data_IF_899520921185
#
_entry.id   IF_899520921185
#
_cell.length_a   1.000
_cell.length_b   1.000
_cell.length_c   1.000
_cell.angle_alpha   90.00
_cell.angle_beta   90.00
_cell.angle_gamma   90.00
#
_symmetry.space_group_name_H-M   'P 1'
#
loop_
_entity.id
_entity.type
_entity.pdbx_description
1 polymer ?
#
# COMPACT_ATOMS: atom_id res chain seq x y z
N UNK A 1 28.25 -10.74 19.93
CA UNK A 1 28.66 -11.29 19.14
C UNK A 1 28.97 -10.23 18.15
N UNK A 2 30.20 -10.20 18.09
CA UNK A 2 30.51 -8.93 17.16
C UNK A 2 30.81 -9.73 15.61
N UNK A 3 29.64 -8.54 15.02
CA UNK A 3 29.84 -9.61 13.39
C UNK A 3 30.82 -9.01 12.22
N UNK A 4 31.52 -9.79 11.06
CA UNK A 4 32.37 -9.49 10.63
C UNK A 4 32.84 -8.02 10.23
N UNK A 5 31.54 -7.92 9.73
CA UNK A 5 31.85 -6.14 9.22
C UNK A 5 31.59 -5.13 10.06
N UNK A 6 31.38 -5.72 11.51
CA UNK A 6 31.68 -4.50 11.92
C UNK A 6 33.10 -3.98 12.53
N UNK A 7 34.20 -4.57 12.05
CA UNK A 7 35.26 -4.36 12.43
C UNK A 7 35.65 -2.57 11.33
N UNK A 8 34.35 -3.08 9.82
CA UNK A 8 35.02 -1.60 9.35
C UNK A 8 33.60 -0.52 9.12
N UNK A 9 32.91 -0.66 10.48
CA UNK A 9 32.04 -0.01 10.94
C UNK A 9 32.32 1.24 11.81
N UNK A 10 32.05 2.45 11.00
CA UNK A 10 32.23 3.88 11.40
C UNK A 10 32.13 3.91 12.67
N UNK A 11 32.91 4.42 13.35
CA UNK A 11 33.02 4.29 14.90
C UNK A 11 31.81 4.73 16.05
N UNK A 12 31.37 5.87 14.99
CA UNK A 12 30.46 6.95 15.18
C UNK A 12 28.94 6.58 15.39
N UNK A 13 28.62 5.13 14.47
CA UNK A 13 27.48 4.90 13.90
C UNK A 13 26.95 3.71 15.04
N UNK A 14 25.67 3.68 15.63
CA UNK A 14 25.27 2.30 16.62
C UNK A 14 25.42 1.36 15.58
N UNK A 15 25.67 0.24 15.85
CA UNK A 15 25.71 -1.22 15.16
C UNK A 15 24.16 -1.86 14.77
N UNK A 16 23.53 -1.06 16.04
CA UNK A 16 21.95 -1.20 15.53
C UNK A 16 21.41 -0.34 15.38
N UNK A 17 20.26 -0.49 14.52
CA UNK A 17 18.97 0.67 14.35
C UNK A 17 17.72 0.11 15.53
N UNK A 18 17.30 0.93 16.30
CA UNK A 18 16.27 0.64 17.14
C UNK A 18 15.20 1.31 16.47
N UNK A 19 14.19 0.96 15.50
CA UNK A 19 12.96 0.83 14.80
C UNK A 19 12.20 2.37 15.65
N UNK A 20 11.44 3.01 15.27
CA UNK A 20 10.46 3.91 16.50
C UNK A 20 9.10 2.46 16.27
N UNK A 21 8.86 2.23 17.63
CA UNK A 21 7.54 1.60 17.75
C UNK A 21 5.82 2.33 17.28
N UNK A 22 6.37 2.76 15.73
CA UNK A 22 5.22 3.37 15.53
C UNK A 22 4.59 2.69 13.67
N UNK A 23 3.57 3.04 13.41
CA UNK A 23 2.92 2.63 12.08
C UNK A 23 4.17 3.33 10.67
N UNK A 24 3.95 3.23 9.76
CA UNK A 24 3.90 4.39 8.69
C UNK A 24 2.99 5.65 8.34
N UNK A 25 1.71 4.94 8.61
CA UNK A 25 0.54 5.33 9.01
C UNK A 25 0.88 6.64 9.70
N UNK A 26 1.59 6.32 11.02
CA UNK A 26 1.46 7.56 11.75
C UNK A 26 2.61 8.69 11.26
N UNK A 27 3.73 7.94 10.52
CA UNK A 27 4.63 9.73 9.81
C UNK A 27 3.81 10.72 8.52
N UNK A 28 2.12 10.11 7.97
CA UNK A 28 1.79 10.57 7.28
C UNK A 28 0.69 11.60 8.09
N UNK A 29 -0.07 10.97 9.55
CA UNK A 29 -0.69 11.39 10.53
C UNK A 29 -0.26 12.79 11.12
N UNK A 30 1.14 12.66 11.58
CA UNK A 30 1.65 13.38 12.03
C UNK A 30 2.53 14.59 11.08
N UNK A 31 2.77 14.23 9.46
CA UNK A 31 3.02 15.69 9.09
C UNK A 31 1.58 16.27 8.89
N UNK A 32 0.67 15.71 8.43
CA UNK A 32 -0.56 16.03 8.35
C UNK A 32 -0.97 17.23 9.10
N UNK A 33 -0.74 16.54 10.43
CA UNK A 33 -1.22 17.52 12.06
C UNK A 33 0.15 18.60 11.99
N UNK A 34 1.23 18.80 11.39
CA UNK A 34 2.40 19.40 11.98
C UNK A 34 2.22 21.06 10.39
N UNK A 35 2.01 20.22 9.30
CA UNK A 35 2.03 20.79 8.27
C UNK A 35 0.77 20.43 7.15
N UNK A 36 -0.53 20.77 7.52
CA UNK A 36 -1.71 20.46 7.12
C UNK A 36 -1.93 21.41 5.47
N UNK A 37 -1.62 22.22 4.87
CA UNK A 37 -1.56 23.05 4.27
C UNK A 37 -0.64 23.14 2.87
N UNK A 38 0.32 22.15 3.34
CA UNK A 38 1.64 22.27 2.63
C UNK A 38 1.55 21.46 1.76
N UNK A 39 1.98 21.43 0.30
CA UNK A 39 2.15 20.82 -0.81
C UNK A 39 2.72 18.96 -0.05
N UNK A 40 1.54 18.07 -0.27
CA UNK A 40 1.90 16.89 -0.05
C UNK A 40 2.76 15.91 -1.97
N UNK A 41 1.43 15.88 -2.34
CA UNK A 41 1.85 15.54 -3.63
C UNK A 41 1.76 16.76 -4.64
N UNK A 42 2.55 16.38 -5.73
CA UNK A 42 2.09 17.04 -6.90
C UNK A 42 1.94 16.30 -8.41
N UNK A 43 0.81 16.47 -9.15
CA UNK A 43 0.99 15.53 -10.28
C UNK A 43 -0.12 16.33 -10.83
N UNK A 44 0.45 16.20 -12.32
CA UNK A 44 0.65 17.08 -13.51
C UNK A 44 -0.25 18.42 -13.42
N UNK A 45 0.74 19.19 -12.42
CA UNK A 45 0.44 20.42 -11.96
C UNK A 45 -1.21 20.48 -11.11
N UNK A 46 -1.58 19.71 -10.59
CA UNK A 46 -2.37 19.23 -9.49
C UNK A 46 -1.65 19.45 -7.38
N UNK A 47 -2.23 19.95 -7.00
CA UNK A 47 -1.14 19.49 -5.53
C UNK A 47 -2.47 18.90 -4.82
N UNK A 48 -2.18 18.18 -3.54
CA UNK A 48 -2.86 17.41 -2.55
C UNK A 48 -1.87 18.39 -1.62
N UNK A 49 -2.93 18.67 -0.66
CA UNK A 49 -1.64 19.23 0.70
C UNK A 49 -2.01 17.56 1.90
N UNK A 50 -1.16 18.13 2.74
CA UNK A 50 -0.91 16.96 3.45
C UNK A 50 -2.51 16.56 4.31
N UNK A 51 -2.92 17.66 4.71
CA UNK A 51 -4.54 17.54 5.46
C UNK A 51 -5.38 16.62 4.17
N UNK A 52 -5.45 16.60 2.86
CA UNK A 52 -6.39 16.67 2.13
C UNK A 52 -5.93 14.93 1.77
N UNK A 53 -4.53 14.59 1.42
CA UNK A 53 -4.06 13.55 1.31
C UNK A 53 -5.18 12.35 2.92
N UNK A 54 -3.92 13.08 3.84
CA UNK A 54 -5.22 12.05 4.96
C UNK A 54 -6.47 11.99 5.13
N UNK A 55 -7.23 12.66 4.83
CA UNK A 55 -8.46 12.65 4.53
C UNK A 55 -9.08 11.66 3.66
N UNK A 56 -8.29 11.38 2.39
CA UNK A 56 -8.64 10.69 1.38
C UNK A 56 -8.39 9.34 1.59
N UNK A 57 -7.08 9.24 2.90
CA UNK A 57 -6.55 7.58 3.06
C UNK A 57 -7.87 7.53 3.93
N UNK A 58 -7.90 8.02 5.20
CA UNK A 58 -9.25 7.57 5.72
C UNK A 58 -10.46 7.61 5.56
N UNK A 59 -11.00 7.91 4.31
CA UNK A 59 -12.21 7.48 3.45
C UNK A 59 -11.86 6.35 2.82
N UNK A 60 -10.94 5.96 2.51
CA UNK A 60 -10.58 4.87 1.59
C UNK A 60 -10.51 3.27 2.90
N UNK A 61 -9.25 4.11 3.75
CA UNK A 61 -9.35 2.83 4.84
C UNK A 61 -11.01 2.50 5.08
N UNK A 62 -11.86 3.36 5.77
CA UNK A 62 -13.34 3.06 6.03
C UNK A 62 -13.51 2.34 5.09
N UNK A 63 -13.62 2.84 3.76
CA UNK A 63 -14.18 1.90 2.48
C UNK A 63 -13.61 0.41 2.55
N UNK A 64 -12.37 0.16 3.03
CA UNK A 64 -11.91 -1.20 2.67
C UNK A 64 -12.22 -1.62 4.14
N UNK A 65 -12.56 -1.61 5.08
CA UNK A 65 -13.22 -2.07 6.16
C UNK A 65 -14.69 -2.18 6.54
N UNK A 66 -15.28 -1.61 5.73
CA UNK A 66 -16.69 -1.66 5.11
C UNK A 66 -17.01 -2.89 4.42
N UNK A 67 -16.03 -3.38 3.67
CA UNK A 67 -15.60 -4.43 2.51
C UNK A 67 -15.36 -6.02 3.26
N UNK A 68 -15.13 -5.63 4.61
CA UNK A 68 -14.83 -6.75 5.42
C UNK A 68 -12.95 -6.76 5.65
N UNK A 69 -12.28 -6.23 4.70
CA UNK A 69 -10.83 -6.21 5.43
C UNK A 69 -10.17 -5.69 6.66
N UNK A 70 -10.14 -7.03 7.17
CA UNK A 70 -9.28 -7.37 8.72
C UNK A 70 -8.05 -6.72 9.33
N UNK A 71 -7.49 -6.46 9.50
CA UNK A 71 -5.92 -6.29 10.45
C UNK A 71 -5.21 -7.72 9.73
N UNK A 72 -4.03 -7.31 9.19
CA UNK A 72 -3.56 -8.76 8.31
C UNK A 72 -3.44 -9.10 6.97
N UNK A 73 -5.42 -8.35 6.57
CA UNK A 73 -5.23 -9.20 5.36
C UNK A 73 -4.70 -8.22 4.31
N UNK A 74 -4.32 -9.20 3.29
CA UNK A 74 -3.59 -8.42 2.30
C UNK A 74 -4.74 -7.56 0.79
N UNK A 75 -4.14 -6.98 0.64
CA UNK A 75 -4.78 -5.97 -0.36
C UNK A 75 -4.22 -5.44 -2.06
N UNK A 76 -3.91 -6.27 -2.48
CA UNK A 76 -3.58 -5.90 -3.83
C UNK A 76 -3.82 -4.35 -4.42
N UNK A 77 -2.33 -3.49 -4.96
CA UNK A 77 -2.49 -2.63 -5.29
C UNK A 77 -1.45 -2.41 -6.43
N UNK A 78 -2.47 -2.87 -7.79
CA UNK A 78 -2.29 -2.54 -9.01
C UNK A 78 -2.33 -1.48 -9.48
N UNK A 79 -1.46 -0.42 -10.03
CA UNK A 79 -1.45 0.87 -10.88
C UNK A 79 -0.12 1.58 -10.65
N UNK A 80 -0.51 2.49 -11.54
CA UNK A 80 0.82 3.14 -11.90
C UNK A 80 1.07 3.92 -11.02
N UNK A 81 2.33 4.79 -11.34
CA UNK A 81 2.36 6.04 -10.33
C UNK A 81 1.69 7.31 -10.42
N UNK A 82 0.85 7.66 -9.23
CA UNK A 82 -0.11 8.54 -9.41
C UNK A 82 -0.39 8.75 -8.26
N UNK A 83 -1.50 10.38 -7.82
CA UNK A 83 -1.85 10.42 -6.23
C UNK A 83 -2.52 9.18 -5.67
N UNK A 84 -3.28 8.78 -6.86
CA UNK A 84 -4.14 7.42 -5.93
C UNK A 84 -3.79 6.13 -5.33
N UNK A 85 -2.57 5.76 -6.31
CA UNK A 85 -1.82 5.38 -5.50
C UNK A 85 -1.44 5.28 -4.12
N UNK A 86 -0.54 6.47 -3.58
CA UNK A 86 -0.31 7.02 -2.94
C UNK A 86 -1.19 6.91 -1.49
N UNK A 87 -2.61 7.36 -1.91
CA UNK A 87 -3.43 7.67 -1.11
C UNK A 87 -4.03 6.10 -1.33
N UNK A 88 -3.96 4.87 -2.06
CA UNK A 88 -4.32 3.49 -1.65
C UNK A 88 -3.36 2.87 -0.70
N UNK A 89 -2.07 3.42 -0.65
CA UNK A 89 -0.96 2.41 -0.12
C UNK A 89 -1.12 2.85 1.27
N UNK A 90 -1.58 3.92 1.58
CA UNK A 90 -1.52 5.08 2.74
C UNK A 90 -3.15 4.35 3.53
N UNK A 91 -3.87 4.67 2.67
CA UNK A 91 -5.31 3.53 3.55
C UNK A 91 -5.30 2.47 3.61
N UNK A 92 -4.75 1.40 3.12
CA UNK A 92 -4.55 -0.09 3.14
C UNK A 92 -3.55 0.06 4.76
N UNK A 93 -2.86 0.68 5.32
CA UNK A 93 -2.09 0.36 6.10
C UNK A 93 -2.87 1.31 7.50
N UNK A 94 -3.33 2.07 6.90
CA UNK A 94 -4.56 2.98 8.22
C UNK A 94 -5.81 1.76 8.53
N UNK A 95 -6.14 0.83 7.40
CA UNK A 95 -6.86 0.19 8.08
C UNK A 95 -6.17 -1.19 8.44
N UNK A 96 -5.22 -1.23 8.86
CA UNK A 96 -4.00 -2.26 9.52
C UNK A 96 -3.84 -3.77 8.57
N UNK A 97 -3.74 -2.86 7.24
CA UNK A 97 -3.91 -4.49 6.32
C UNK A 97 -2.79 -4.22 5.83
N UNK A 98 -2.14 -5.49 5.03
CA UNK A 98 -1.12 -5.56 4.19
C UNK A 98 -0.61 -4.79 2.91
N UNK A 99 0.31 -4.17 2.09
CA UNK A 99 -0.13 -3.21 1.02
C UNK A 99 0.72 -4.36 0.22
N UNK A 100 0.07 -5.64 -0.90
CA UNK A 100 0.56 -6.09 -2.08
C UNK A 100 0.80 -5.23 -2.81
N UNK A 101 1.86 -4.74 -3.65
CA UNK A 101 2.23 -4.38 -4.79
C UNK A 101 2.12 -4.73 -6.05
N UNK A 102 1.76 -4.39 -6.84
CA UNK A 102 2.12 -5.03 -7.97
C UNK A 102 2.31 -4.28 -9.26
N UNK A 103 3.39 -5.14 -10.27
CA UNK A 103 3.95 -4.10 -11.28
C UNK A 103 2.69 -4.14 -12.32
N UNK A 104 2.26 -2.82 -12.64
CA UNK A 104 0.87 -2.74 -13.63
C UNK A 104 1.52 -3.41 -15.01
N UNK A 105 2.92 -3.82 -15.72
CA UNK A 105 2.82 -4.38 -16.35
C UNK A 105 2.52 -5.90 -16.90
N UNK A 106 2.35 -6.48 -15.64
CA UNK A 106 1.86 -8.08 -15.79
C UNK A 106 0.21 -8.27 -16.21
N UNK A 107 0.36 -9.47 -16.83
CA UNK A 107 -0.98 -10.02 -17.18
C UNK A 107 -1.49 -11.35 -16.45
N UNK A 108 -3.08 -11.30 -17.03
CA UNK A 108 -3.69 -12.34 -16.15
C UNK A 108 -2.50 -13.19 -15.42
N UNK A 109 -2.21 -13.67 -16.15
CA UNK A 109 -1.68 -15.36 -15.82
C UNK A 109 -0.39 -15.20 -14.46
N UNK A 110 0.45 -14.31 -14.52
CA UNK A 110 1.61 -13.71 -13.82
C UNK A 110 0.28 -12.96 -12.25
N UNK A 111 -0.65 -12.30 -12.66
CA UNK A 111 -1.41 -11.41 -11.56
C UNK A 111 -2.08 -12.83 -10.55
N UNK A 112 -2.24 -14.08 -11.00
CA UNK A 112 -2.68 -15.09 -10.47
C UNK A 112 -1.95 -15.53 -9.72
N UNK A 113 -0.69 -15.44 -9.62
CA UNK A 113 -0.07 -15.87 -8.26
C UNK A 113 0.18 -14.57 -7.49
N UNK A 114 0.03 -13.74 -7.85
CA UNK A 114 -0.14 -12.24 -6.65
C UNK A 114 -1.19 -12.36 -6.18
N UNK A 115 -2.54 -12.97 -6.43
CA UNK A 115 -3.74 -13.27 -5.92
C UNK A 115 -3.29 -14.78 -4.91
N UNK A 116 -3.08 -15.25 -5.34
CA UNK A 116 -2.94 -16.51 -4.57
C UNK A 116 -2.41 -16.79 -3.34
N UNK A 117 -0.64 -16.64 -3.63
CA UNK A 117 0.50 -16.66 -2.84
C UNK A 117 0.05 -15.88 -1.64
N UNK A 118 -0.14 -14.63 -1.90
CA UNK A 118 -0.88 -13.61 -0.75
C UNK A 118 -2.30 -13.85 0.31
N UNK A 119 -2.73 -14.78 -0.52
CA UNK A 119 -4.03 -15.14 -0.55
C UNK A 119 -4.97 -13.74 -0.26
N UNK A 120 -5.17 -12.82 -1.00
CA UNK A 120 -5.45 -11.55 -1.43
C UNK A 120 -7.38 -11.98 -2.02
N UNK A 121 -7.62 -11.03 -1.14
CA UNK A 121 -9.56 -10.85 -1.14
C UNK A 121 -9.92 -9.56 -1.93
N UNK A 122 -8.91 -8.97 -1.71
CA UNK A 122 -9.50 -7.29 -2.14
C UNK A 122 -8.14 -6.78 -2.95
N UNK A 123 -8.36 -6.29 -3.77
CA UNK A 123 -7.55 -5.41 -4.82
C UNK A 123 -8.15 -3.78 -5.27
N UNK A 124 -6.95 -3.03 -5.07
CA UNK A 124 -7.09 -1.88 -5.67
C UNK A 124 -6.38 -1.39 -7.42
N UNK A 125 -7.24 -0.93 -8.13
CA UNK A 125 -6.40 -0.75 -9.62
C UNK A 125 -7.02 -0.01 -10.01
N UNK A 126 -6.45 0.46 -11.16
CA UNK A 126 -6.85 1.66 -12.80
C UNK A 126 -8.32 1.05 -13.49
N UNK A 127 -8.59 1.88 -13.95
CA UNK A 127 -10.01 1.14 -14.85
C UNK A 127 -9.35 0.80 -16.17
N UNK A 128 -8.11 1.31 -16.59
CA UNK A 128 -7.40 0.48 -17.70
C UNK A 128 -6.61 -0.63 -17.79
N UNK A 129 -6.35 -1.31 -16.12
CA UNK A 129 -5.66 -2.65 -15.36
C UNK A 129 -6.64 -3.62 -15.03
N UNK A 130 -8.08 -3.25 -14.53
CA UNK A 130 -9.33 -3.78 -14.13
C UNK A 130 -9.04 -4.93 -15.01
N UNK A 131 -9.52 -4.46 -16.37
CA UNK A 131 -9.90 -6.20 -17.20
C UNK A 131 -9.01 -7.38 -17.18
N UNK A 132 -7.24 -7.07 -16.84
CA UNK A 132 -6.28 -8.15 -16.92
C UNK A 132 -6.18 -8.71 -15.47
N UNK A 133 -6.67 -7.94 -14.58
CA UNK A 133 -6.89 -8.25 -12.67
C UNK A 133 -8.21 -9.27 -12.87
N UNK A 134 -9.43 -8.12 -13.43
CA UNK A 134 -10.78 -9.93 -13.28
C UNK A 134 -10.27 -10.78 -13.64
N UNK A 135 -9.72 -10.80 -15.12
CA UNK A 135 -9.57 -12.29 -15.92
C UNK A 135 -8.40 -13.14 -15.49
N UNK A 136 -7.35 -12.42 -14.58
CA UNK A 136 -6.58 -13.31 -13.53
C UNK A 136 -7.71 -13.74 -12.36
N UNK A 137 -8.51 -12.84 -11.85
CA UNK A 137 -9.22 -13.95 -10.54
C UNK A 137 -10.32 -14.91 -11.08
N UNK A 138 -11.00 -14.58 -12.33
CA UNK A 138 -11.97 -15.28 -12.84
C UNK A 138 -11.48 -16.74 -13.33
N UNK A 139 -10.66 -17.17 -13.62
CA UNK A 139 -9.47 -18.46 -13.67
C UNK A 139 -9.20 -19.19 -12.96
N UNK A 140 -9.67 -18.55 -11.78
CA UNK A 140 -8.93 -19.51 -10.28
C UNK A 140 -10.15 -19.92 -9.72
N UNK A 141 -10.26 -20.89 -8.82
CA UNK A 141 -11.24 -21.49 -8.42
C UNK A 141 -11.78 -20.20 -7.43
N UNK A 142 -13.18 -20.43 -7.26
CA UNK A 142 -14.08 -19.84 -6.22
C UNK A 142 -13.64 -19.57 -4.99
N UNK A 143 -12.98 -20.29 -4.33
CA UNK A 143 -12.10 -19.79 -2.94
C UNK A 143 -11.02 -19.22 -3.20
N UNK A 144 -10.51 -18.90 -4.28
CA UNK A 144 -9.44 -18.10 -4.36
C UNK A 144 -9.74 -16.93 -4.95
N UNK A 145 -10.50 -16.65 -5.31
CA UNK A 145 -10.93 -15.16 -6.14
C UNK A 145 -10.60 -13.89 -5.43
N UNK A 146 -10.55 -12.91 -5.83
CA UNK A 146 -10.73 -11.86 -5.46
C UNK A 146 -12.49 -11.36 -5.45
N UNK A 147 -13.02 -10.87 -3.67
CA UNK A 147 -14.01 -11.05 -3.58
C UNK A 147 -14.58 -9.11 -4.11
N UNK A 148 -13.81 -8.43 -3.96
CA UNK A 148 -13.46 -6.95 -3.98
C UNK A 148 -12.59 -6.73 -5.48
N UNK A 149 -12.78 -5.99 -5.90
CA UNK A 149 -12.09 -5.16 -7.43
C UNK A 149 -12.45 -3.86 -7.26
#
# INVERSE_FOLDING_TARGET
>A
MMRPHHKFWPARLPHAITPPATSLWDNLAISARRYPDKPALVFFGRTLSYAQLQQACERLAACLQSLGVQKGDRVLLDMQNCPQLVIAHFAILRADAVVVPVNPMNRAEELKHYITDPDARVAITTADLAGELAAASDALPAGQRLQHL
#
